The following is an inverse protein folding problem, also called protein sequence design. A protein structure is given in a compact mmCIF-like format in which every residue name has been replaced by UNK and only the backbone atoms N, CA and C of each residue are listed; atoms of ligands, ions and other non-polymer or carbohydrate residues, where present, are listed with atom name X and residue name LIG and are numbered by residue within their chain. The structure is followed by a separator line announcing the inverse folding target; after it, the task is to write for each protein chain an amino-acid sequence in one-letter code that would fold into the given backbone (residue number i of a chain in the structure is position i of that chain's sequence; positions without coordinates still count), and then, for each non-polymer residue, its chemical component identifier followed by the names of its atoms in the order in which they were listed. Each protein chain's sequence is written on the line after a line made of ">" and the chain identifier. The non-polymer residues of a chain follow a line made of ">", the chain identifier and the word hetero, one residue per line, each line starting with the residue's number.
data_IF_217668550231
#
_entry.id   IF_217668550231
#
_cell.length_a   1.000
_cell.length_b   1.000
_cell.length_c   1.000
_cell.angle_alpha   90.00
_cell.angle_beta   90.00
_cell.angle_gamma   90.00
#
_symmetry.space_group_name_H-M   'P 1'
#
loop_
_entity.id
_entity.type
_entity.pdbx_description
1 polymer ?
#
# COMPACT_ATOMS: atom_id res chain seq x y z
N UNK A 1 -15.61 -25.15 -65.31
CA UNK A 1 -15.16 -25.89 -64.59
C UNK A 1 -15.34 -26.96 -63.26
N UNK A 2 -16.58 -27.33 -63.64
CA UNK A 2 -17.61 -28.55 -63.05
C UNK A 2 -16.99 -29.55 -63.16
N UNK A 3 -16.59 -30.50 -64.53
CA UNK A 3 -16.05 -31.10 -65.12
C UNK A 3 -14.68 -31.56 -64.75
N UNK A 4 -14.11 -30.89 -64.05
CA UNK A 4 -12.88 -31.09 -63.71
C UNK A 4 -12.62 -31.36 -62.15
N UNK A 5 -13.46 -31.39 -61.27
CA UNK A 5 -13.76 -31.92 -60.15
C UNK A 5 -14.48 -33.14 -59.62
N UNK A 6 -14.92 -34.04 -60.91
CA UNK A 6 -15.73 -34.60 -61.07
C UNK A 6 -14.27 -35.88 -61.73
N UNK A 7 -13.89 -35.60 -62.33
CA UNK A 7 -12.82 -36.34 -62.93
C UNK A 7 -12.04 -36.50 -61.60
N UNK A 8 -11.95 -35.85 -60.82
CA UNK A 8 -10.53 -36.05 -59.63
C UNK A 8 -11.15 -36.55 -58.19
N UNK A 9 -12.48 -37.09 -58.52
CA UNK A 9 -12.98 -37.92 -57.26
C UNK A 9 -13.75 -36.43 -55.96
N UNK A 10 -13.21 -35.73 -56.65
CA UNK A 10 -13.13 -34.07 -55.57
C UNK A 10 -14.53 -33.58 -55.44
N UNK A 11 -15.66 -34.12 -54.19
CA UNK A 11 -17.22 -33.47 -53.90
C UNK A 11 -16.78 -32.40 -53.38
N UNK A 12 -16.99 -31.48 -54.16
CA UNK A 12 -17.04 -29.78 -54.50
C UNK A 12 -18.30 -30.14 -53.28
N UNK A 13 -19.45 -30.11 -52.27
CA UNK A 13 -20.24 -29.72 -51.97
C UNK A 13 -19.63 -30.56 -50.29
N UNK A 14 -18.76 -31.85 -50.21
CA UNK A 14 -18.21 -32.06 -48.91
C UNK A 14 -17.31 -30.74 -48.53
N UNK A 15 -16.34 -29.68 -49.70
CA UNK A 15 -15.71 -28.92 -49.19
C UNK A 15 -16.48 -27.78 -48.72
N UNK A 16 -17.26 -27.60 -49.25
CA UNK A 16 -18.31 -26.74 -48.93
C UNK A 16 -18.93 -27.18 -47.61
N UNK A 17 -19.46 -28.17 -47.16
CA UNK A 17 -20.16 -28.26 -45.70
C UNK A 17 -18.74 -27.94 -44.63
N UNK A 18 -17.36 -28.53 -45.19
CA UNK A 18 -16.70 -28.50 -44.02
C UNK A 18 -15.86 -26.91 -43.99
N UNK A 19 -16.01 -26.76 -44.99
CA UNK A 19 -15.70 -24.64 -44.87
C UNK A 19 -16.76 -23.75 -43.89
N UNK A 20 -17.91 -24.35 -44.12
CA UNK A 20 -18.89 -24.19 -42.90
C UNK A 20 -19.22 -24.73 -41.50
N UNK A 21 -18.58 -25.66 -41.40
CA UNK A 21 -18.19 -26.28 -40.24
C UNK A 21 -17.12 -25.68 -39.36
N UNK A 22 -15.93 -25.23 -40.28
CA UNK A 22 -15.09 -24.32 -39.59
C UNK A 22 -15.21 -23.26 -39.65
N UNK A 23 -16.10 -22.37 -40.13
CA UNK A 23 -16.71 -21.17 -39.73
C UNK A 23 -17.94 -21.00 -38.59
N UNK A 24 -18.26 -22.13 -38.04
CA UNK A 24 -19.56 -22.40 -37.29
C UNK A 24 -18.10 -22.58 -35.92
N UNK A 25 -17.35 -23.47 -36.22
CA UNK A 25 -16.32 -23.64 -34.80
C UNK A 25 -15.48 -22.82 -34.34
N UNK A 26 -15.21 -21.55 -35.55
CA UNK A 26 -14.33 -20.33 -35.56
C UNK A 26 -15.41 -19.66 -34.74
N UNK A 27 -16.65 -19.26 -35.08
CA UNK A 27 -17.59 -19.01 -34.15
C UNK A 27 -17.78 -18.88 -32.99
N UNK A 28 -17.99 -20.14 -32.83
CA UNK A 28 -18.26 -20.68 -30.73
C UNK A 28 -16.64 -20.27 -30.60
N UNK A 29 -15.85 -20.79 -31.08
CA UNK A 29 -14.50 -20.33 -29.91
C UNK A 29 -14.09 -18.72 -30.01
N UNK A 30 -14.90 -17.87 -30.78
CA UNK A 30 -14.82 -16.40 -30.75
C UNK A 30 -15.92 -15.81 -29.58
N UNK A 31 -17.15 -17.03 -29.49
CA UNK A 31 -18.08 -16.33 -28.23
C UNK A 31 -17.53 -16.83 -27.17
N UNK A 32 -16.56 -18.31 -27.43
CA UNK A 32 -16.04 -18.82 -25.89
C UNK A 32 -15.13 -17.70 -25.49
N UNK A 33 -14.14 -17.23 -26.21
CA UNK A 33 -13.75 -15.85 -25.86
C UNK A 33 -14.20 -14.53 -25.13
N UNK A 34 -15.83 -14.49 -25.52
CA UNK A 34 -16.27 -13.26 -24.95
C UNK A 34 -16.40 -13.33 -23.72
N UNK A 35 -17.14 -14.53 -23.27
CA UNK A 35 -17.38 -15.09 -21.91
C UNK A 35 -16.60 -14.38 -21.20
N UNK A 36 -15.12 -15.15 -21.26
CA UNK A 36 -14.15 -14.54 -19.93
C UNK A 36 -13.17 -13.47 -19.94
N UNK A 37 -13.93 -12.46 -20.09
CA UNK A 37 -13.56 -10.88 -19.87
C UNK A 37 -13.42 -10.11 -18.79
N UNK A 38 -12.39 -11.14 -18.21
CA UNK A 38 -11.33 -11.05 -17.05
C UNK A 38 -9.73 -10.87 -16.91
N UNK A 39 -9.12 -11.25 -18.54
CA UNK A 39 -7.88 -11.20 -18.46
C UNK A 39 -7.94 -10.13 -19.51
N UNK A 40 -6.91 -9.26 -18.90
CA UNK A 40 -6.23 -7.97 -19.89
C UNK A 40 -6.83 -7.45 -20.78
N UNK A 41 -7.80 -6.94 -20.87
CA UNK A 41 -8.47 -5.83 -21.58
C UNK A 41 -7.63 -5.09 -22.58
N UNK A 42 -6.57 -5.43 -23.84
CA UNK A 42 -6.72 -5.21 -25.02
C UNK A 42 -7.72 -4.59 -25.21
N UNK A 43 -8.20 -2.90 -25.81
CA UNK A 43 -8.98 -2.18 -26.16
C UNK A 43 -10.05 -3.53 -27.42
N UNK A 44 -11.09 -4.14 -27.03
CA UNK A 44 -11.59 -4.72 -28.16
C UNK A 44 -13.06 -3.89 -28.49
N UNK A 45 -12.88 -2.79 -28.65
CA UNK A 45 -13.12 -1.89 -29.51
C UNK A 45 -13.86 -2.53 -30.77
N UNK A 46 -14.81 -3.40 -31.00
CA UNK A 46 -15.01 -3.97 -32.29
C UNK A 46 -15.13 -2.45 -33.30
N UNK A 47 -14.34 -0.90 -33.15
CA UNK A 47 -14.40 -0.46 -34.77
C UNK A 47 -14.59 -1.33 -35.98
N UNK A 48 -15.60 -1.21 -36.10
CA UNK A 48 -15.99 -2.01 -37.75
C UNK A 48 -14.85 -0.73 -38.64
N UNK A 49 -13.69 -1.39 -38.99
CA UNK A 49 -12.38 -0.68 -39.85
C UNK A 49 -13.09 -0.26 -40.76
N UNK A 50 -13.61 0.60 -41.48
CA UNK A 50 -13.87 1.14 -42.87
C UNK A 50 -12.57 1.05 -43.30
N UNK A 51 -12.47 0.25 -44.72
CA UNK A 51 -11.52 0.00 -45.39
C UNK A 51 -11.76 1.11 -46.37
N UNK A 52 -11.77 2.37 -45.89
CA UNK A 52 -11.81 3.23 -47.35
C UNK A 52 -10.36 3.11 -47.97
N UNK A 53 -10.88 2.95 -49.35
CA UNK A 53 -9.63 2.92 -50.46
C UNK A 53 -8.61 4.09 -50.06
N UNK A 54 -7.90 4.21 -49.47
CA UNK A 54 -6.71 5.49 -48.56
C UNK A 54 -5.47 4.64 -49.98
N UNK A 55 -4.89 5.11 -50.29
CA UNK A 55 -4.11 5.19 -51.19
C UNK A 55 -2.90 3.86 -50.27
N UNK A 56 -2.94 3.18 -50.78
CA UNK A 56 -1.75 1.83 -50.42
C UNK A 56 -0.22 2.83 -50.22
N UNK A 57 0.03 2.93 -49.36
CA UNK A 57 1.62 3.54 -48.57
C UNK A 57 2.90 2.39 -49.59
N UNK A 58 4.03 2.81 -50.31
CA UNK A 58 4.67 2.19 -50.68
C UNK A 58 5.51 2.65 -50.07
N UNK A 59 6.20 1.22 -49.42
CA UNK A 59 7.46 1.21 -48.77
C UNK A 59 8.65 0.45 -49.27
N UNK A 60 9.60 1.20 -49.27
CA UNK A 60 11.24 0.58 -49.78
C UNK A 60 12.34 0.62 -48.81
N UNK A 61 13.53 0.17 -48.91
CA UNK A 61 14.47 -0.29 -48.31
C UNK A 61 15.57 0.94 -48.27
N UNK A 62 15.55 2.14 -47.83
CA UNK A 62 16.34 2.93 -48.18
C UNK A 62 17.57 3.07 -47.68
N UNK A 63 19.01 3.29 -48.25
CA UNK A 63 20.51 3.26 -47.17
C UNK A 63 20.36 4.50 -46.60
N UNK A 64 21.21 4.29 -45.40
CA UNK A 64 21.00 5.93 -44.55
C UNK A 64 22.22 5.43 -43.67
N UNK A 65 22.75 6.84 -43.41
CA UNK A 65 23.99 7.07 -42.31
C UNK A 65 23.29 7.48 -40.97
N UNK A 66 23.75 6.86 -40.36
CA UNK A 66 23.41 6.77 -38.45
C UNK A 66 24.78 8.21 -38.30
N UNK A 67 24.30 9.24 -37.40
CA UNK A 67 25.42 10.48 -37.25
C UNK A 67 25.49 9.43 -35.48
N UNK A 68 24.78 8.93 -35.49
CA UNK A 68 25.08 8.23 -33.89
C UNK A 68 26.37 7.67 -33.64
N UNK A 69 27.09 6.59 -34.74
CA UNK A 69 27.82 6.25 -35.13
C UNK A 69 29.26 6.68 -35.19
N UNK A 70 30.34 6.82 -35.05
CA UNK A 70 31.67 7.50 -35.34
C UNK A 70 32.29 6.29 -36.71
N UNK A 71 31.82 5.17 -36.96
CA UNK A 71 32.17 4.12 -37.75
C UNK A 71 31.61 4.05 -38.94
N UNK A 72 30.76 5.81 -39.79
CA UNK A 72 30.26 5.95 -40.67
C UNK A 72 29.65 4.76 -41.92
N UNK A 73 29.05 3.64 -40.72
CA UNK A 73 28.31 2.52 -41.17
C UNK A 73 27.03 2.89 -42.08
N UNK A 74 27.05 2.22 -43.02
CA UNK A 74 25.31 2.30 -44.13
C UNK A 74 24.73 1.49 -43.20
N UNK A 75 23.27 1.57 -43.16
CA UNK A 75 21.99 0.71 -43.16
C UNK A 75 21.15 0.48 -43.91
N UNK A 76 20.26 0.21 -43.90
CA UNK A 76 18.89 -0.15 -44.08
C UNK A 76 17.52 0.04 -43.82
N UNK A 77 16.94 1.10 -43.76
CA UNK A 77 15.60 1.02 -42.99
C UNK A 77 14.33 1.28 -44.33
N UNK A 78 13.33 1.12 -43.21
CA UNK A 78 12.01 0.90 -44.31
C UNK A 78 11.73 2.10 -44.14
N UNK A 79 11.67 2.91 -45.41
CA UNK A 79 10.83 4.15 -45.20
C UNK A 79 9.66 4.95 -46.48
N UNK A 80 8.92 5.59 -46.14
CA UNK A 80 7.48 5.36 -47.08
C UNK A 80 7.90 6.73 -47.85
N UNK A 81 7.93 6.45 -49.01
CA UNK A 81 8.46 6.97 -50.35
C UNK A 81 7.17 8.03 -51.04
N UNK A 82 5.97 7.19 -50.54
CA UNK A 82 4.67 8.13 -51.01
C UNK A 82 3.38 7.20 -50.93
N UNK A 83 2.49 7.30 -52.04
CA UNK A 83 1.54 6.68 -52.05
C UNK A 83 1.44 5.82 -53.62
N UNK A 84 0.98 4.43 -53.92
CA UNK A 84 0.84 4.30 -55.14
C UNK A 84 0.91 4.64 -56.67
N UNK A 85 -0.44 5.93 -56.39
CA UNK A 85 -0.62 7.29 -57.29
C UNK A 85 0.13 8.10 -57.26
N UNK A 86 1.12 8.21 -56.41
CA UNK A 86 2.37 9.43 -56.87
C UNK A 86 3.58 9.02 -57.78
N UNK A 87 3.67 9.15 -58.76
CA UNK A 87 5.03 9.14 -59.65
C UNK A 87 5.78 9.85 -58.96
N UNK A 88 6.40 9.23 -57.90
CA UNK A 88 7.65 9.83 -57.33
C UNK A 88 9.01 8.68 -57.40
N UNK A 89 9.61 9.69 -58.41
CA UNK A 89 10.84 9.12 -58.66
C UNK A 89 11.75 8.65 -57.46
N UNK A 90 12.27 7.16 -57.08
CA UNK A 90 13.17 7.24 -55.95
C UNK A 90 14.01 6.60 -55.85
N UNK A 91 15.26 7.21 -56.16
CA UNK A 91 16.90 6.79 -56.22
C UNK A 91 17.06 5.79 -55.12
N UNK A 92 17.20 4.21 -55.60
CA UNK A 92 17.92 3.60 -54.12
C UNK A 92 19.45 3.87 -53.86
N UNK A 93 20.61 4.55 -54.87
CA UNK A 93 21.38 4.94 -54.50
C UNK A 93 21.63 6.08 -53.65
N UNK A 94 20.73 6.96 -53.71
CA UNK A 94 20.69 8.19 -52.73
C UNK A 94 20.98 7.38 -51.15
N UNK A 95 22.08 7.84 -50.44
CA UNK A 95 22.36 7.64 -49.05
C UNK A 95 21.66 8.98 -47.97
N UNK A 96 20.45 8.46 -47.76
CA UNK A 96 20.11 9.82 -46.69
C UNK A 96 20.96 9.32 -45.38
N UNK A 97 20.77 11.01 -44.88
CA UNK A 97 21.71 11.07 -43.28
C UNK A 97 20.14 11.47 -42.68
N UNK A 98 20.14 9.91 -41.61
CA UNK A 98 19.18 9.50 -40.99
C UNK A 98 19.94 10.61 -39.35
N UNK A 99 18.55 11.53 -39.07
CA UNK A 99 18.69 12.42 -37.79
C UNK A 99 17.58 12.16 -37.03
N UNK A 100 16.43 11.04 -37.50
CA UNK A 100 15.56 11.03 -36.27
C UNK A 100 16.37 10.72 -35.01
N UNK A 101 17.17 9.47 -34.96
CA UNK A 101 16.81 8.95 -33.40
C UNK A 101 18.22 9.71 -32.82
N UNK A 102 19.07 10.71 -33.39
CA UNK A 102 20.10 11.69 -32.44
C UNK A 102 19.95 12.09 -31.40
N UNK A 103 18.96 12.93 -31.51
CA UNK A 103 18.30 13.74 -30.51
C UNK A 103 17.91 12.44 -29.17
N UNK A 104 17.82 11.61 -28.97
CA UNK A 104 17.79 10.42 -28.41
C UNK A 104 18.93 9.68 -27.81
N UNK A 105 20.66 10.07 -28.54
CA UNK A 105 21.44 10.07 -27.87
C UNK A 105 22.12 10.58 -27.11
N UNK A 106 21.91 10.80 -25.76
CA UNK A 106 22.05 11.54 -24.33
C UNK A 106 23.30 10.89 -23.86
N UNK A 107 24.41 10.81 -24.14
CA UNK A 107 25.87 10.54 -23.55
C UNK A 107 25.43 10.92 -21.82
N UNK A 108 25.67 10.45 -21.21
CA UNK A 108 25.85 10.39 -19.39
C UNK A 108 27.71 11.30 -19.45
N UNK A 109 27.40 12.47 -19.10
CA UNK A 109 28.68 12.96 -18.78
C UNK A 109 28.87 12.58 -17.33
N UNK A 110 30.10 11.70 -16.90
CA UNK A 110 30.51 10.92 -15.86
C UNK A 110 31.14 12.36 -15.38
N UNK A 111 31.75 12.74 -13.95
CA UNK A 111 32.26 13.48 -12.86
C UNK A 111 33.54 13.02 -13.15
N UNK A 112 34.58 13.16 -13.18
CA UNK A 112 35.87 12.85 -12.78
C UNK A 112 36.61 13.85 -11.68
N UNK A 113 36.95 12.95 -10.57
CA UNK A 113 37.21 13.33 -9.21
C UNK A 113 39.24 13.29 -9.27
N UNK A 114 39.89 13.99 -8.36
CA UNK A 114 41.19 14.64 -8.04
C UNK A 114 41.32 13.64 -6.94
N UNK A 115 42.64 13.28 -7.09
CA UNK A 115 43.24 11.79 -5.94
C UNK A 115 43.24 12.53 -4.66
N UNK A 116 43.79 13.91 -5.07
CA UNK A 116 43.60 14.74 -3.92
C UNK A 116 42.36 14.89 -2.94
N UNK A 117 40.95 14.95 -3.21
CA UNK A 117 39.80 14.86 -3.39
C UNK A 117 39.26 13.57 -2.89
N UNK A 118 40.39 12.25 -3.21
CA UNK A 118 40.03 10.87 -3.41
C UNK A 118 40.46 10.72 -1.99
N UNK A 119 41.33 10.75 -1.18
CA UNK A 119 42.43 10.25 -0.20
C UNK A 119 42.01 11.84 1.33
N UNK A 120 41.09 12.91 0.86
CA UNK A 120 40.29 13.64 1.55
C UNK A 120 39.03 13.32 2.31
N UNK A 121 38.01 12.71 1.39
CA UNK A 121 36.92 12.57 1.33
C UNK A 121 36.36 11.57 1.25
N UNK A 122 36.78 10.76 -0.16
CA UNK A 122 35.82 9.42 -0.75
C UNK A 122 36.64 7.62 0.28
N UNK A 123 38.42 7.98 0.31
CA UNK A 123 38.98 6.98 1.08
C UNK A 123 38.00 6.58 2.27
N UNK A 124 38.02 8.02 3.34
CA UNK A 124 37.64 7.57 5.21
C UNK A 124 36.02 7.29 4.45
N UNK A 125 35.46 7.28 4.11
CA UNK A 125 33.83 7.22 3.36
C UNK A 125 33.54 5.43 3.43
N UNK A 126 34.70 4.78 3.27
CA UNK A 126 34.10 3.10 2.47
C UNK A 126 35.82 2.94 2.50
N UNK A 127 36.19 1.76 3.90
CA UNK A 127 37.62 1.15 4.18
C UNK A 127 37.20 -0.23 3.15
N UNK A 128 36.43 -0.76 2.31
CA UNK A 128 36.32 -1.63 1.91
C UNK A 128 36.42 -1.68 0.56
N UNK A 129 36.66 -0.62 -0.29
CA UNK A 129 36.91 0.69 -1.72
C UNK A 129 38.22 0.56 -1.87
N UNK A 130 39.00 0.01 -2.58
CA UNK A 130 40.27 0.70 -2.91
C UNK A 130 40.22 1.86 -3.82
N UNK A 131 41.43 2.23 -4.08
CA UNK A 131 41.56 3.37 -4.96
C UNK A 131 40.99 3.05 -6.64
N UNK A 132 42.18 2.07 -6.50
CA UNK A 132 42.18 1.01 -7.93
C UNK A 132 40.77 0.51 -8.64
N UNK A 133 39.95 0.02 -7.21
CA UNK A 133 38.66 -0.70 -7.65
C UNK A 133 37.48 0.85 -7.65
N UNK A 134 37.61 1.93 -7.54
CA UNK A 134 36.87 3.05 -7.37
C UNK A 134 37.23 3.30 -8.73
N UNK A 135 38.37 3.79 -9.62
CA UNK A 135 39.02 3.98 -10.29
C UNK A 135 38.04 3.31 -11.75
N UNK A 136 38.14 2.23 -11.90
CA UNK A 136 37.82 1.30 -12.18
C UNK A 136 36.26 0.99 -12.97
N UNK A 137 35.92 1.23 -11.71
CA UNK A 137 34.25 1.32 -11.48
C UNK A 137 33.90 2.67 -12.55
N UNK A 138 34.45 3.87 -12.47
CA UNK A 138 34.34 5.00 -12.72
C UNK A 138 34.65 4.91 -14.63
N UNK A 139 35.72 3.97 -15.00
CA UNK A 139 36.00 4.01 -16.40
C UNK A 139 34.89 3.24 -16.91
N UNK A 140 34.24 1.67 -16.19
CA UNK A 140 33.02 0.89 -16.88
C UNK A 140 32.09 2.22 -16.95
N UNK A 141 31.53 2.49 -15.95
CA UNK A 141 30.39 3.73 -16.21
C UNK A 141 30.26 4.71 -17.32
N UNK A 142 31.63 5.18 -17.72
CA UNK A 142 32.10 5.75 -18.30
C UNK A 142 31.93 5.23 -20.18
N UNK A 143 32.42 3.76 -20.32
CA UNK A 143 32.28 3.07 -21.75
C UNK A 143 30.36 2.58 -21.64
N UNK A 144 30.26 2.50 -20.79
CA UNK A 144 29.07 1.77 -20.84
C UNK A 144 27.47 2.72 -20.31
N UNK A 145 27.89 4.23 -20.32
CA UNK A 145 26.93 5.29 -20.31
C UNK A 145 26.11 5.05 -18.76
N UNK A 146 26.84 4.14 -17.42
CA UNK A 146 25.87 3.94 -15.86
C UNK A 146 25.04 2.50 -16.29
N UNK A 147 25.27 1.93 -17.46
CA UNK A 147 24.11 0.80 -17.50
C UNK A 147 24.45 -0.37 -16.81
N UNK A 148 24.37 0.05 -14.68
CA UNK A 148 24.98 -0.79 -13.58
C UNK A 148 24.86 -2.40 -13.98
N UNK A 149 23.46 -2.35 -14.88
CA UNK A 149 23.46 -4.14 -15.30
C UNK A 149 24.73 -4.94 -15.93
N UNK A 150 24.68 -3.98 -16.98
CA UNK A 150 25.59 -4.37 -17.83
C UNK A 150 27.63 -4.43 -16.87
N UNK A 151 27.30 -3.04 -16.32
CA UNK A 151 28.49 -2.83 -15.51
C UNK A 151 28.69 -3.68 -14.02
N UNK A 152 28.27 -4.46 -14.09
CA UNK A 152 27.87 -5.67 -12.94
C UNK A 152 28.08 -6.90 -13.68
N UNK A 153 27.95 -6.95 -14.97
CA UNK A 153 27.98 -8.67 -15.54
C UNK A 153 29.53 -8.63 -15.46
N UNK A 154 29.86 -7.49 -16.52
CA UNK A 154 31.42 -7.13 -16.30
C UNK A 154 32.34 -6.50 -15.43
N UNK A 155 31.94 -6.46 -14.46
CA UNK A 155 32.85 -6.45 -12.99
C UNK A 155 33.65 -7.59 -13.05
N UNK A 156 34.76 -6.87 -12.77
CA UNK A 156 35.68 -8.32 -12.48
C UNK A 156 35.35 -9.18 -11.22
N UNK A 157 35.92 -10.44 -11.62
CA UNK A 157 35.05 -11.43 -10.67
C UNK A 157 35.95 -11.57 -9.41
N UNK A 158 37.39 -10.93 -9.38
CA UNK A 158 37.95 -10.87 -8.11
C UNK A 158 37.09 -9.81 -7.12
N UNK A 159 36.64 -9.28 -7.48
CA UNK A 159 36.06 -8.14 -6.56
C UNK A 159 34.37 -8.18 -6.58
N UNK A 160 33.69 -9.67 -5.50
CA UNK A 160 32.30 -10.02 -5.39
C UNK A 160 30.95 -8.89 -4.63
N UNK A 161 30.92 -7.98 -6.20
CA UNK A 161 30.11 -6.78 -5.58
C UNK A 161 29.02 -7.35 -6.23
N UNK A 162 27.55 -6.77 -5.50
CA UNK A 162 26.01 -6.70 -5.95
C UNK A 162 26.43 -5.21 -6.69
N UNK A 163 25.13 -5.50 -7.59
CA UNK A 163 24.80 -4.38 -8.11
C UNK A 163 24.00 -3.02 -7.12
N UNK A 164 23.68 -3.40 -6.40
CA UNK A 164 23.58 -2.50 -4.96
C UNK A 164 25.00 -1.67 -4.85
N UNK A 165 25.82 -2.31 -4.52
CA UNK A 165 26.91 -1.93 -3.80
C UNK A 165 28.12 -1.32 -4.93
N UNK A 166 27.46 -1.78 -6.08
CA UNK A 166 28.62 -0.68 -7.11
C UNK A 166 27.42 0.71 -7.30
N UNK A 167 26.30 -0.08 -7.21
CA UNK A 167 25.22 1.40 -7.18
C UNK A 167 25.67 2.84 -5.93
N UNK A 168 25.87 2.07 -4.79
CA UNK A 168 26.09 2.98 -3.93
C UNK A 168 27.50 3.33 -3.77
N UNK A 169 28.70 3.03 -4.50
CA UNK A 169 29.51 3.28 -4.09
C UNK A 169 29.87 4.17 -5.45
N UNK A 170 28.88 4.18 -6.36
CA UNK A 170 29.14 5.20 -7.90
C UNK A 170 28.53 6.87 -7.39
N UNK A 171 27.03 6.63 -6.89
CA UNK A 171 26.18 7.78 -6.20
C UNK A 171 26.81 8.67 -4.90
N UNK A 172 27.55 7.19 -4.11
CA UNK A 172 28.53 8.49 -2.65
C UNK A 172 29.31 9.03 -3.01
N UNK A 173 30.48 8.24 -4.35
CA UNK A 173 31.36 9.15 -4.54
C UNK A 173 30.97 10.56 -5.74
N UNK A 174 29.74 10.49 -6.63
CA UNK A 174 29.74 11.31 -7.70
C UNK A 174 29.09 12.56 -6.52
N UNK A 175 28.19 12.12 -5.66
CA UNK A 175 27.68 13.08 -4.36
C UNK A 175 28.71 13.82 -4.01
N UNK A 176 29.63 13.11 -3.38
CA UNK A 176 30.71 14.07 -2.87
C UNK A 176 31.76 14.86 -3.84
N UNK A 177 32.19 14.01 -5.05
CA UNK A 177 32.67 15.52 -6.13
C UNK A 177 32.13 16.44 -6.37
N UNK A 178 30.48 16.52 -6.19
CA UNK A 178 29.69 17.58 -6.47
C UNK A 178 29.48 18.59 -5.52
N UNK A 179 29.81 17.85 -4.23
CA UNK A 179 29.95 18.73 -2.87
C UNK A 179 30.85 19.91 -2.72
N UNK A 180 31.90 19.16 -2.94
CA UNK A 180 33.29 19.50 -3.21
C UNK A 180 33.35 20.50 -4.28
N UNK A 181 32.81 20.00 -5.33
CA UNK A 181 32.83 21.28 -6.96
C UNK A 181 32.27 22.46 -6.03
N UNK A 182 30.91 22.55 -5.64
CA UNK A 182 30.13 23.76 -5.04
C UNK A 182 30.74 24.32 -4.01
N UNK A 183 31.73 23.86 -2.81
CA UNK A 183 32.34 24.31 -1.81
C UNK A 183 33.64 24.88 -2.48
N UNK A 184 34.35 24.49 -3.08
CA UNK A 184 35.48 25.59 -4.38
C UNK A 184 34.57 26.16 -4.55
N UNK A 185 33.49 26.26 -5.40
CA UNK A 185 33.18 27.91 -5.61
C UNK A 185 32.97 28.62 -4.61
N UNK A 186 31.93 28.16 -3.96
CA UNK A 186 31.65 29.28 -2.86
C UNK A 186 32.62 29.83 -2.18
N UNK A 187 34.14 29.00 -1.93
CA UNK A 187 35.22 29.88 -0.84
C UNK A 187 35.46 30.74 -2.37
N UNK A 188 35.99 29.94 -3.40
CA UNK A 188 36.55 31.22 -4.15
C UNK A 188 35.80 32.24 -4.54
N UNK A 189 34.12 32.37 -4.68
CA UNK A 189 33.33 33.92 -3.97
C UNK A 189 33.79 33.94 -3.00
N UNK A 190 33.54 33.68 -1.55
CA UNK A 190 33.85 34.16 -0.86
C UNK A 190 35.47 35.18 -0.36
N UNK A 191 36.32 34.68 -1.11
CA UNK A 191 37.68 35.21 -1.40
C UNK A 191 38.07 36.48 -2.01
N UNK A 192 36.73 36.37 -3.19
CA UNK A 192 37.35 37.62 -3.95
C UNK A 192 36.40 39.27 -3.57
N UNK A 193 35.57 38.81 -2.42
CA UNK A 193 35.63 40.08 -1.52
C UNK A 193 34.48 41.15 -2.24
N UNK A 194 33.90 40.95 -3.61
CA UNK A 194 32.98 41.46 -3.99
C UNK A 194 31.90 41.30 -3.77
N UNK A 195 30.89 42.15 -2.89
CA UNK A 195 30.00 42.18 -1.57
C UNK A 195 28.73 41.68 -2.63
N UNK A 196 28.49 40.48 -3.01
CA UNK A 196 27.36 40.25 -3.49
C UNK A 196 26.58 38.72 -2.61
N UNK A 197 27.14 39.02 -1.79
CA UNK A 197 25.66 38.34 -0.68
C UNK A 197 24.90 37.19 -1.43
N UNK A 198 24.07 37.29 -1.92
CA UNK A 198 23.32 36.75 -3.26
C UNK A 198 24.04 35.76 -3.96
N UNK A 199 24.64 36.08 -4.60
CA UNK A 199 25.38 34.85 -5.72
C UNK A 199 26.03 33.66 -4.63
N UNK A 200 26.62 34.11 -3.13
CA UNK A 200 26.85 32.79 -2.63
C UNK A 200 25.62 31.90 -2.11
N UNK A 201 24.67 32.69 -1.65
CA UNK A 201 23.19 32.11 -1.49
C UNK A 201 22.49 31.62 -2.52
N UNK A 202 22.98 32.06 -3.64
CA UNK A 202 22.45 31.22 -5.36
C UNK A 202 23.48 29.78 -4.97
N UNK A 203 24.79 29.78 -5.14
CA UNK A 203 25.35 28.77 -5.17
C UNK A 203 24.78 27.63 -4.26
N UNK A 204 24.78 28.23 -2.60
CA UNK A 204 24.30 27.23 -1.62
C UNK A 204 22.68 26.50 -1.78
N UNK A 205 21.96 27.38 -2.49
CA UNK A 205 20.58 26.76 -3.19
C UNK A 205 20.46 26.42 -4.24
N UNK A 206 21.68 26.42 -5.69
CA UNK A 206 21.92 25.27 -6.17
C UNK A 206 23.19 23.72 -5.75
N UNK A 207 23.60 23.93 -5.07
CA UNK A 207 24.23 22.79 -4.02
C UNK A 207 22.96 22.15 -3.65
N UNK A 208 21.84 22.68 -2.88
CA UNK A 208 20.76 22.02 -2.49
C UNK A 208 20.11 21.77 -2.87
N UNK A 209 19.43 22.22 -4.51
CA UNK A 209 18.72 21.77 -5.00
C UNK A 209 19.42 20.70 -6.45
N UNK A 210 20.46 20.79 -6.34
CA UNK A 210 20.93 19.31 -7.29
C UNK A 210 20.80 18.32 -7.34
N UNK A 211 20.18 17.60 -8.41
CA UNK A 211 19.28 16.67 -8.27
C UNK A 211 20.68 15.07 -7.27
N UNK A 212 21.80 14.86 -7.89
CA UNK A 212 22.61 13.89 -7.31
C UNK A 212 23.36 14.48 -5.71
N UNK A 213 22.85 15.72 -5.58
CA UNK A 213 23.17 15.79 -3.81
C UNK A 213 21.96 15.84 -3.04
N UNK A 214 20.67 16.17 -4.05
CA UNK A 214 19.39 16.17 -2.87
C UNK A 214 18.97 15.16 -3.22
N UNK A 215 19.04 14.21 -4.01
CA UNK A 215 18.40 12.18 -4.13
C UNK A 215 19.38 11.54 -3.65
N UNK A 216 19.93 11.25 -2.67
CA UNK A 216 20.57 10.34 -2.51
C UNK A 216 20.73 8.87 -2.64
N UNK A 217 21.15 8.46 -3.28
CA UNK A 217 21.11 6.66 -3.39
C UNK A 217 20.68 5.79 -1.83
N UNK A 218 20.14 5.19 -1.79
CA UNK A 218 19.50 4.03 -0.35
C UNK A 218 19.83 2.87 -0.74
N UNK A 219 20.78 1.85 -0.76
CA UNK A 219 20.50 0.41 -0.95
C UNK A 219 19.55 -0.70 -0.36
N UNK A 220 19.53 0.20 0.50
CA UNK A 220 18.23 -0.79 1.97
C UNK A 220 16.93 -0.57 1.12
N UNK A 221 16.20 0.49 0.46
CA UNK A 221 15.41 0.73 0.23
C UNK A 221 15.01 0.38 -1.21
N UNK A 222 16.14 0.33 -2.22
CA UNK A 222 16.27 -0.44 -3.43
C UNK A 222 16.09 -2.03 -2.94
N UNK A 223 16.49 -2.37 -2.25
CA UNK A 223 16.72 -4.13 -1.66
C UNK A 223 15.05 -4.58 -1.55
N UNK A 224 14.41 -3.38 -0.49
CA UNK A 224 13.26 -3.99 -0.20
C UNK A 224 12.03 -3.50 -1.17
N UNK A 225 12.79 -2.36 -2.20
CA UNK A 225 11.31 -2.26 -3.28
C UNK A 225 11.92 -3.20 -4.44
N UNK A 226 12.76 -4.34 -5.02
CA UNK A 226 13.12 -5.45 -5.21
C UNK A 226 12.36 -6.35 -4.71
N UNK A 227 12.70 -6.46 -3.24
CA UNK A 227 11.75 -7.58 -2.89
C UNK A 227 9.84 -7.68 -2.78
N UNK A 228 9.77 -6.36 -2.86
CA UNK A 228 8.51 -5.89 -2.82
C UNK A 228 7.72 -6.24 -4.37
N UNK A 229 8.38 -6.13 -5.26
CA UNK A 229 8.17 -6.17 -6.89
C UNK A 229 8.15 -7.79 -7.40
N UNK A 230 9.01 -8.65 -6.71
CA UNK A 230 9.26 -9.66 -6.39
C UNK A 230 7.95 -10.12 -6.24
N UNK A 231 7.46 -10.33 -4.33
CA UNK A 231 6.33 -10.22 -4.24
C UNK A 231 5.49 -10.13 -4.70
N UNK A 232 4.93 -9.69 -5.43
CA UNK A 232 4.02 -9.11 -6.31
C UNK A 232 3.82 -10.01 -7.46
N UNK A 233 4.85 -10.46 -8.03
CA UNK A 233 4.64 -11.55 -9.24
C UNK A 233 4.69 -12.99 -8.68
N UNK A 234 4.89 -13.24 -7.10
CA UNK A 234 5.06 -14.45 -7.23
C UNK A 234 3.64 -14.54 -5.90
N UNK A 235 2.91 -13.76 -5.17
CA UNK A 235 1.92 -13.74 -4.33
C UNK A 235 0.89 -14.39 -5.47
N UNK A 236 -0.02 -15.30 -4.57
CA UNK A 236 -1.04 -15.88 -5.26
C UNK A 236 -2.39 -14.59 -5.07
N UNK A 237 -3.57 -14.62 -5.80
CA UNK A 237 -4.36 -13.78 -5.55
C UNK A 237 -5.45 -14.30 -4.19
N UNK A 238 -5.10 -15.06 -3.80
CA UNK A 238 -5.56 -15.82 -2.58
C UNK A 238 -5.06 -15.09 -0.82
N UNK A 239 -3.42 -15.45 -1.39
CA UNK A 239 -2.62 -14.23 -0.21
C UNK A 239 -2.77 -12.93 -0.39
N UNK A 240 -3.21 -12.08 -1.55
CA UNK A 240 -3.25 -10.52 -1.68
C UNK A 240 -4.89 -10.73 -0.74
N UNK A 241 -5.72 -11.17 -0.88
CA UNK A 241 -6.90 -11.26 -0.58
C UNK A 241 -6.97 -11.58 1.27
N UNK A 242 -5.62 -12.29 1.34
CA UNK A 242 -5.79 -12.33 2.94
C UNK A 242 -5.27 -11.26 3.33
N UNK A 243 -4.30 -10.72 2.48
CA UNK A 243 -3.43 -9.48 3.26
C UNK A 243 -4.49 -8.46 3.21
N UNK A 244 -5.24 -8.09 2.59
CA UNK A 244 -6.13 -7.15 2.52
C UNK A 244 -7.14 -7.25 3.75
N UNK A 245 -7.80 -8.34 4.41
CA UNK A 245 -8.56 -8.86 5.06
C UNK A 245 -7.66 -8.40 6.87
N UNK A 246 -6.11 -8.89 6.28
CA UNK A 246 -5.91 -8.73 7.46
C UNK A 246 -5.41 -7.05 7.65
N UNK A 247 -4.77 -6.55 7.11
CA UNK A 247 -4.53 -4.95 6.91
C UNK A 247 -5.87 -4.29 7.45
N UNK A 248 -6.90 -4.62 7.26
CA UNK A 248 -8.36 -3.96 7.53
C UNK A 248 -8.50 -4.78 9.28
N UNK A 249 -8.22 -5.62 9.50
CA UNK A 249 -8.23 -5.83 10.83
C UNK A 249 -6.94 -5.03 11.54
N UNK A 250 -6.12 -4.94 11.23
CA UNK A 250 -5.23 -4.41 11.62
C UNK A 250 -6.00 -2.35 12.17
N UNK A 251 -6.54 -2.03 11.42
CA UNK A 251 -6.75 -0.89 11.24
C UNK A 251 -7.61 -0.97 12.17
N UNK A 252 -8.33 -2.07 11.80
CA UNK A 252 -9.49 -2.04 13.01
C UNK A 252 -9.25 -1.68 14.71
N UNK A 253 -7.85 -2.50 14.58
CA UNK A 253 -7.52 -2.65 16.09
C UNK A 253 -6.50 -1.49 16.52
N UNK A 254 -6.00 -1.16 15.43
CA UNK A 254 -4.98 0.61 15.88
C UNK A 254 -6.53 1.82 16.12
N UNK A 255 -7.61 1.25 15.62
CA UNK A 255 -8.48 2.73 15.85
C UNK A 255 -9.38 1.93 17.44
N UNK A 256 -9.19 0.81 18.13
CA UNK A 256 -9.58 0.74 19.58
C UNK A 256 -8.43 0.95 20.13
N UNK A 257 -7.18 0.86 19.92
CA UNK A 257 -6.26 1.00 20.96
C UNK A 257 -6.05 2.86 20.82
N UNK A 258 -6.53 3.59 19.82
CA UNK A 258 -6.15 4.52 20.17
C UNK A 258 -7.96 5.85 20.93
N UNK A 259 -9.15 4.66 20.41
CA UNK A 259 -10.02 5.11 21.11
C UNK A 259 -9.67 4.83 23.02
N UNK A 260 -9.33 3.32 23.56
CA UNK A 260 -8.81 2.86 24.52
C UNK A 260 -7.51 4.50 25.50
N UNK A 261 -6.73 4.38 24.76
CA UNK A 261 -5.68 5.75 24.94
C UNK A 261 -6.45 6.80 24.87
N UNK A 262 -7.36 7.26 24.53
CA UNK A 262 -8.04 8.53 24.58
C UNK A 262 -9.18 8.26 25.90
N UNK A 263 -9.85 7.43 26.35
CA UNK A 263 -10.41 7.04 27.48
C UNK A 263 -9.36 7.27 28.30
N UNK A 264 -8.64 6.81 28.29
CA UNK A 264 -7.08 6.66 29.69
C UNK A 264 -7.04 8.24 29.95
N UNK A 265 -7.02 8.60 29.18
CA UNK A 265 -6.19 10.33 29.29
C UNK A 265 -7.34 11.00 29.22
N UNK A 266 -8.05 10.79 29.10
CA UNK A 266 -9.73 11.52 29.49
C UNK A 266 -10.45 11.22 30.92
N UNK A 267 -10.10 9.79 31.49
CA UNK A 267 -9.64 9.35 32.94
C UNK A 267 -9.16 9.70 33.93
N UNK A 268 -7.93 10.36 33.17
CA UNK A 268 -6.93 10.99 34.04
C UNK A 268 -7.07 12.57 34.28
N UNK A 269 -7.83 13.28 33.32
CA UNK A 269 -8.07 14.37 33.47
C UNK A 269 -9.16 14.58 34.41
N UNK A 270 -10.29 13.50 34.21
CA UNK A 270 -11.47 13.64 35.54
C UNK A 270 -10.83 13.37 36.95
N UNK A 271 -9.56 12.63 36.86
CA UNK A 271 -9.14 12.32 38.37
C UNK A 271 -8.54 13.72 38.43
N UNK A 272 -8.01 14.35 37.90
CA UNK A 272 -7.23 15.32 38.32
C UNK A 272 -8.19 16.72 38.67
N UNK A 273 -9.31 17.14 37.45
CA UNK A 273 -10.66 17.70 37.82
C UNK A 273 -11.36 18.06 38.83
N UNK A 274 -11.27 16.33 39.54
CA UNK A 274 -12.42 16.40 40.79
C UNK A 274 -11.69 15.95 41.67
N UNK A 275 -10.05 15.48 41.37
CA UNK A 275 -9.15 15.40 43.06
C UNK A 275 -9.60 14.09 43.90
N UNK A 276 -10.00 13.71 43.12
CA UNK A 276 -10.32 11.88 43.35
C UNK A 276 -9.32 11.45 43.89
N UNK A 277 -9.13 11.09 45.29
CA UNK A 277 -7.74 10.07 46.07
C UNK A 277 -8.39 8.71 45.79
N UNK A 278 -6.96 7.53 45.19
CA UNK A 278 -7.65 6.43 45.03
C UNK A 278 -8.53 5.84 45.78
N UNK A 279 -9.06 5.82 46.67
CA UNK A 279 -10.14 5.06 47.77
C UNK A 279 -11.35 5.39 47.44
N UNK A 280 -11.99 6.38 46.55
CA UNK A 280 -13.33 6.45 46.19
C UNK A 280 -13.64 5.99 44.71
N UNK A 281 -12.97 5.59 44.30
CA UNK A 281 -13.53 4.95 42.90
C UNK A 281 -13.73 3.22 43.17
N UNK A 282 -14.82 3.24 43.00
CA UNK A 282 -15.40 1.52 42.93
C UNK A 282 -14.80 1.54 41.55
N UNK A 283 -14.28 0.07 41.55
CA UNK A 283 -13.32 -0.10 40.19
C UNK A 283 -14.95 -0.40 39.23
N UNK A 284 -14.99 0.07 37.87
CA UNK A 284 -16.15 -0.27 36.88
C UNK A 284 -15.53 -1.54 36.36
N UNK A 285 -16.33 -3.04 37.22
CA UNK A 285 -15.56 -4.13 35.92
C UNK A 285 -15.95 -3.90 34.84
N UNK A 286 -15.26 -4.08 33.48
CA UNK A 286 -15.57 -4.03 32.46
C UNK A 286 -16.38 -5.49 32.80
N UNK A 287 -17.27 -5.59 31.81
CA UNK A 287 -18.05 -6.94 31.59
C UNK A 287 -17.08 -7.94 30.89
N UNK A 288 -16.70 -8.93 30.40
CA UNK A 288 -15.87 -9.86 29.98
C UNK A 288 -16.34 -10.04 28.33
N UNK A 289 -15.85 -9.32 27.71
CA UNK A 289 -16.11 -9.77 26.18
C UNK A 289 -15.84 -11.48 25.84
N UNK A 290 -17.50 -12.13 25.20
CA UNK A 290 -17.06 -13.64 25.13
C UNK A 290 -16.24 -13.37 24.45
N UNK A 291 -14.80 -14.42 24.78
CA UNK A 291 -14.39 -15.29 24.10
C UNK A 291 -15.20 -16.71 24.04
N UNK A 292 -15.57 -16.72 22.75
CA UNK A 292 -16.37 -17.88 22.22
C UNK A 292 -15.18 -18.90 22.64
N UNK A 293 -14.47 -19.90 23.44
CA UNK A 293 -14.53 -21.03 23.20
C UNK A 293 -14.39 -21.93 24.63
N UNK A 294 -14.79 -23.12 24.31
CA UNK A 294 -15.36 -24.28 25.00
C UNK A 294 -14.36 -24.47 26.29
N UNK A 295 -14.63 -24.74 27.80
CA UNK A 295 -14.60 -26.08 28.38
C UNK A 295 -15.41 -25.97 29.73
N UNK A 296 -16.02 -27.46 29.74
CA UNK A 296 -16.52 -27.67 30.86
C UNK A 296 -15.81 -27.16 32.11
N UNK A 297 -16.96 -26.29 33.07
CA UNK A 297 -17.59 -27.88 34.56
C UNK A 297 -18.35 -26.48 35.06
N UNK A 298 -19.24 -26.09 35.10
CA UNK A 298 -20.57 -25.60 35.38
C UNK A 298 -21.25 -26.10 36.91
N UNK A 299 -20.20 -26.06 38.02
CA UNK A 299 -20.62 -25.71 39.56
C UNK A 299 -21.58 -24.71 39.36
N UNK A 300 -22.79 -24.34 40.03
CA UNK A 300 -23.59 -23.65 40.27
C UNK A 300 -23.43 -22.03 40.88
N UNK A 301 -21.68 -21.96 41.02
CA UNK A 301 -21.20 -21.02 41.65
C UNK A 301 -20.46 -19.58 40.79
N UNK A 302 -20.23 -21.04 39.51
CA UNK A 302 -19.97 -19.90 38.53
C UNK A 302 -21.42 -19.01 38.04
N UNK A 303 -22.24 -19.72 37.45
CA UNK A 303 -23.75 -19.29 37.22
C UNK A 303 -23.85 -18.00 38.12
N UNK A 304 -24.07 -18.12 39.43
CA UNK A 304 -23.97 -16.73 40.14
C UNK A 304 -23.16 -15.71 40.41
N UNK A 305 -22.08 -16.11 40.00
CA UNK A 305 -20.48 -15.09 39.90
C UNK A 305 -20.66 -14.31 38.65
N UNK A 306 -21.31 -14.63 37.53
CA UNK A 306 -22.24 -14.16 36.12
C UNK A 306 -23.13 -12.96 36.77
N UNK A 307 -23.67 -13.09 37.85
CA UNK A 307 -24.88 -12.01 38.26
C UNK A 307 -24.35 -11.20 39.36
N UNK A 308 -22.93 -11.42 39.98
CA UNK A 308 -21.96 -10.23 40.79
C UNK A 308 -22.97 -10.28 41.98
N UNK A 309 -24.19 -10.99 42.40
CA UNK A 309 -24.75 -11.05 43.74
C UNK A 309 -23.78 -11.24 44.88
N UNK A 310 -23.88 -9.96 45.61
CA UNK A 310 -22.83 -9.97 47.09
C UNK A 310 -23.19 -11.74 47.90
N UNK A 311 -22.36 -12.46 48.45
CA UNK A 311 -22.55 -13.41 48.97
C UNK A 311 -23.45 -13.34 50.52
N UNK A 312 -23.09 -11.65 51.03
CA UNK A 312 -24.22 -11.51 52.04
C UNK A 312 -25.42 -11.62 51.93
N UNK A 313 -25.88 -11.67 50.55
CA UNK A 313 -27.47 -11.43 49.98
C UNK A 313 -27.92 -12.90 50.08
N UNK A 314 -27.39 -14.09 50.17
CA UNK A 314 -28.07 -14.86 49.60
C UNK A 314 -28.15 -15.54 51.02
N UNK A 315 -28.19 -15.36 52.31
CA UNK A 315 -28.88 -15.84 53.71
C UNK A 315 -29.81 -14.87 53.61
N UNK A 316 -30.36 -13.50 52.95
CA UNK A 316 -31.63 -12.64 53.02
C UNK A 316 -32.63 -13.38 52.26
N UNK A 317 -31.87 -13.99 51.00
CA UNK A 317 -32.70 -14.47 50.03
C UNK A 317 -33.03 -15.82 50.84
N UNK A 318 -32.46 -16.67 51.40
CA UNK A 318 -32.70 -18.06 51.36
C UNK A 318 -34.11 -17.71 53.34
N UNK A 319 -33.91 -16.35 53.64
CA UNK A 319 -35.15 -16.03 54.53
C UNK A 319 -36.35 -16.14 53.53
N UNK A 320 -36.06 -14.83 53.04
CA UNK A 320 -37.47 -14.50 52.02
C UNK A 320 -37.83 -15.68 51.35
N UNK A 321 -37.19 -16.41 50.88
CA UNK A 321 -37.47 -17.61 50.39
C UNK A 321 -38.51 -19.01 51.29
N UNK A 322 -37.76 -18.89 52.48
CA UNK A 322 -38.56 -19.88 53.57
C UNK A 322 -39.35 -18.78 53.90
N UNK A 323 -40.11 -17.46 54.11
CA UNK A 323 -40.92 -16.90 54.11
C UNK A 323 -42.19 -16.94 53.86
N UNK A 324 -41.95 -17.47 52.28
CA UNK A 324 -42.73 -17.69 51.15
C UNK A 324 -42.85 -19.12 50.94
N UNK A 325 -42.86 -20.04 52.07
CA UNK A 325 -42.98 -21.43 51.80
C UNK A 325 -42.08 -22.25 50.81
N UNK A 326 -41.01 -21.64 50.24
CA UNK A 326 -40.23 -22.32 49.08
C UNK A 326 -38.83 -22.81 50.12
N UNK A 327 -38.49 -23.99 50.59
CA UNK A 327 -37.70 -24.79 51.21
C UNK A 327 -36.99 -25.23 50.27
N UNK A 328 -35.64 -25.61 51.34
CA UNK A 328 -34.13 -25.60 50.32
C UNK A 328 -34.83 -27.32 50.19
N UNK A 329 -34.47 -27.80 48.61
CA UNK A 329 -34.66 -29.03 48.53
C UNK A 329 -33.98 -29.73 49.10
N UNK A 330 -34.36 -31.05 49.43
CA UNK A 330 -33.48 -32.09 50.70
C UNK A 330 -32.76 -33.45 49.50
N UNK A 331 -33.38 -33.35 48.56
CA UNK A 331 -32.85 -34.37 47.39
C UNK A 331 -32.06 -34.15 46.42
N UNK A 332 -31.15 -33.47 46.24
CA UNK A 332 -29.86 -32.91 45.29
C UNK A 332 -29.72 -34.01 44.14
N UNK A 333 -30.72 -34.12 42.95
CA UNK A 333 -30.43 -34.50 41.60
C UNK A 333 -30.36 -32.95 40.95
N UNK A 334 -29.19 -33.33 39.69
CA UNK A 334 -28.99 -32.21 39.02
C UNK A 334 -30.29 -31.69 38.54
N UNK A 335 -31.11 -31.97 37.89
CA UNK A 335 -31.84 -31.18 37.72
C UNK A 335 -32.88 -30.53 39.04
N UNK A 336 -33.12 -30.87 40.06
CA UNK A 336 -33.62 -30.41 41.22
C UNK A 336 -32.96 -29.01 41.44
N UNK A 337 -31.65 -28.92 41.91
CA UNK A 337 -30.52 -28.02 41.88
C UNK A 337 -29.98 -26.73 41.05
N UNK A 338 -30.44 -27.56 39.45
CA UNK A 338 -30.46 -26.21 38.42
C UNK A 338 -31.88 -25.59 38.63
N UNK A 339 -33.11 -26.18 38.65
CA UNK A 339 -33.97 -25.89 38.74
C UNK A 339 -33.92 -24.50 40.17
N UNK A 340 -34.18 -25.11 41.15
CA UNK A 340 -33.95 -23.81 42.73
C UNK A 340 -32.43 -23.13 42.13
N UNK A 341 -31.61 -23.12 41.56
CA UNK A 341 -30.89 -22.28 41.28
C UNK A 341 -31.09 -21.34 40.72
N UNK A 342 -31.84 -21.76 39.53
CA UNK A 342 -32.38 -20.23 38.37
C UNK A 342 -33.66 -20.00 39.04
N UNK A 343 -34.89 -20.32 39.98
CA UNK A 343 -35.34 -19.71 40.80
C UNK A 343 -35.13 -18.50 42.08
N UNK A 344 -34.10 -19.02 42.30
CA UNK A 344 -33.21 -18.46 43.59
C UNK A 344 -32.53 -17.01 42.32
N UNK A 345 -31.92 -16.99 41.29
CA UNK A 345 -31.63 -16.01 40.16
C UNK A 345 -32.66 -15.32 40.13
N UNK A 346 -33.64 -15.73 39.85
CA UNK A 346 -34.81 -15.10 39.34
C UNK A 346 -35.42 -14.17 40.29
N UNK A 347 -35.63 -14.61 41.39
CA UNK A 347 -36.40 -14.11 42.67
C UNK A 347 -35.70 -12.76 43.32
N UNK A 348 -34.01 -13.11 43.34
CA UNK A 348 -32.60 -12.09 43.58
C UNK A 348 -33.12 -10.65 42.52
N UNK A 349 -33.57 -10.96 41.31
CA UNK A 349 -33.20 -9.96 40.13
C UNK A 349 -34.67 -9.54 40.67
N UNK A 350 -35.88 -9.63 41.02
CA UNK A 350 -37.42 -9.47 41.25
C UNK A 350 -37.10 -8.70 42.35
N UNK A 351 -36.33 -9.05 43.65
CA UNK A 351 -35.89 -8.21 44.63
C UNK A 351 -35.06 -6.44 44.46
N UNK A 352 -34.05 -7.11 43.75
CA UNK A 352 -33.63 -5.71 43.02
C UNK A 352 -34.25 -5.04 42.39
N UNK A 353 -35.06 -5.21 41.35
CA UNK A 353 -35.73 -4.44 40.14
C UNK A 353 -37.27 -3.53 41.30
N UNK A 354 -37.60 -4.46 42.02
CA UNK A 354 -38.11 -3.89 43.39
C UNK A 354 -37.85 -2.88 44.20
N UNK A 355 -36.47 -2.75 44.52
CA UNK A 355 -35.74 -1.82 45.52
C UNK A 355 -35.49 -0.66 44.45
N UNK A 356 -35.27 -0.79 43.24
CA UNK A 356 -34.81 0.32 41.96
C UNK A 356 -36.23 0.93 41.99
N UNK A 357 -37.35 0.21 41.73
CA UNK A 357 -38.17 0.99 41.61
C UNK A 357 -38.59 2.02 42.42
N UNK A 358 -38.83 1.13 43.70
CA UNK A 358 -39.02 2.14 45.30
C UNK A 358 -37.87 3.59 45.05
N UNK A 359 -37.05 3.17 44.79
CA UNK A 359 -35.93 4.40 44.77
C UNK A 359 -36.27 5.70 43.68
N UNK A 360 -36.29 4.55 42.62
CA UNK A 360 -37.15 5.91 41.55
C UNK A 360 -38.46 6.59 42.10
N UNK A 361 -39.11 5.72 42.62
CA UNK A 361 -40.53 6.05 43.41
C UNK A 361 -40.32 7.79 44.08
N UNK A 362 -39.20 7.84 45.01
CA UNK A 362 -39.00 8.27 45.93
C UNK A 362 -38.44 9.74 45.44
N UNK A 363 -37.36 9.52 44.56
CA UNK A 363 -36.56 10.71 43.40
C UNK A 363 -37.82 11.35 42.83
N UNK A 364 -39.04 10.29 41.85
CA UNK A 364 -39.95 11.44 41.26
C UNK A 364 -40.69 12.01 42.11
N UNK A 365 -41.35 11.92 43.80
CA UNK A 365 -41.92 12.07 44.76
C UNK A 365 -41.32 13.49 45.01
N UNK A 366 -40.03 13.17 45.32
CA UNK A 366 -38.78 14.37 45.44
C UNK A 366 -39.19 15.31 44.58
N UNK A 367 -38.47 14.64 43.17
CA UNK A 367 -38.96 16.15 42.08
C UNK A 367 -39.94 17.08 42.16
N UNK A 368 -41.22 16.08 42.31
CA UNK A 368 -42.77 16.92 41.86
C UNK A 368 -42.86 17.64 43.33
N UNK A 369 -42.25 17.58 44.48
CA UNK A 369 -42.31 18.73 46.00
C UNK A 369 -41.10 20.00 45.06
N UNK A 370 -40.47 19.47 44.59
CA UNK A 370 -39.58 20.87 44.05
C UNK A 370 -40.35 21.66 43.27
N UNK A 371 -40.96 20.85 42.25
CA UNK A 371 -41.56 21.91 41.10
C UNK A 371 -42.87 22.41 41.76
N UNK A 372 -43.65 21.58 42.53
CA UNK A 372 -44.17 22.36 43.06
C UNK A 372 -43.99 23.61 44.06
N UNK A 373 -42.94 23.73 44.68
CA UNK A 373 -42.29 24.71 45.24
C UNK A 373 -42.21 26.03 44.45
N UNK A 374 -41.51 25.47 43.00
CA UNK A 374 -41.04 26.97 42.26
C UNK A 374 -42.47 26.94 42.02
N UNK A 375 -43.39 26.25 41.81
CA UNK A 375 -44.36 27.27 40.99
C UNK A 375 -45.16 28.00 42.23
N UNK A 376 -45.11 27.43 43.53
CA UNK A 376 -45.21 28.50 44.80
C UNK A 376 -44.82 29.50 44.57
N UNK A 377 -43.35 29.28 44.37
CA UNK A 377 -42.46 30.75 43.96
C UNK A 377 -42.78 31.78 43.14
N UNK A 378 -43.46 30.90 42.11
CA UNK A 378 -43.72 31.89 40.76
C UNK A 378 -44.66 32.79 40.95
N UNK A 379 -45.72 31.79 41.60
CA UNK A 379 -47.23 32.73 41.83
C UNK A 379 -46.87 33.69 42.92
N UNK A 380 -46.45 33.39 43.68
CA UNK A 380 -45.54 34.35 44.83
C UNK A 380 -44.97 35.48 44.37
N UNK A 381 -43.88 35.62 43.35
CA UNK A 381 -43.49 36.47 42.65
C UNK A 381 -44.38 37.32 41.69
N UNK A 382 -45.67 36.97 40.77
CA UNK A 382 -46.85 37.06 40.39
C UNK A 382 -47.35 38.17 40.95
N UNK A 383 -47.77 37.98 42.65
CA UNK A 383 -48.53 38.64 43.07
C UNK A 383 -48.18 39.94 43.83
N UNK A 384 -46.36 39.81 43.71
CA UNK A 384 -45.71 41.02 44.17
C UNK A 384 -45.74 42.05 43.26
N UNK A 385 -45.83 41.71 41.54
CA UNK A 385 -46.19 43.01 41.11
C UNK A 385 -47.39 43.25 40.42
#
# INVERSE_FOLDING_TARGET
>A
MSHIYDMLGINVEKIKTKKKQKEKISKKQLNFLKDNDNLFSLPTTSKIISLNNKNVSVWRLVKFRSKCRNDDLILTKWSKIGYKNDQKEFNEDKIEDDNTFEKFNKKINIIKYNDDLYYREIQPMNTNWTKEETDYLFNLCEKYDCHFIIVNDVYDLKYKRTIEEIKERFYSVTKKVMEDKFDQQIKLEETKKIKNNNDILKLKEAKAKHPLIKFTYNMQADLERKNIIHKTYTVSKKDVMLEETTLENIKKFESKIKLELKKAADMKKLKKKFELTTEEIVPITKLPEEDKEDKNIYSARYYFQKLKIDISYFDKLDIYLKENNIEKPTIYTENICFLYGVLRTDVAILLNLRKKIEKLKQEREFWKGQMNNLEEEYLKKQKKT
#
